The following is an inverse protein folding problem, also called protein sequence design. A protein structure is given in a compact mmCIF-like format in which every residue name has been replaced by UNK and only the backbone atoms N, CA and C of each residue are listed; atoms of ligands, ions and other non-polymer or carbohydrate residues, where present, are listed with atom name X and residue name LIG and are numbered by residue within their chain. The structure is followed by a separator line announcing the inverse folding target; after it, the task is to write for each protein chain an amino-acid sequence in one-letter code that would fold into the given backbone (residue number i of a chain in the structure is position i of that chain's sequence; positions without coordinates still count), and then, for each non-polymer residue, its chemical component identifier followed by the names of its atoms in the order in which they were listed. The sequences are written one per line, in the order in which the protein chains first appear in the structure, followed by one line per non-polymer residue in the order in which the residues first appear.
data_IF_124473979719
#
_entry.id   IF_124473979719
#
_cell.length_a   1.000
_cell.length_b   1.000
_cell.length_c   1.000
_cell.angle_alpha   90.00
_cell.angle_beta   90.00
_cell.angle_gamma   90.00
#
_symmetry.space_group_name_H-M   'P 1'
#
loop_
_entity.id
_entity.type
_entity.pdbx_description
1 polymer ?
#
# COMPACT_ATOMS: atom_id res chain seq x y z
N UNK A 1 -4.31 18.78 -39.43
CA UNK A 1 -4.48 18.32 -38.85
C UNK A 1 -4.74 16.68 -39.43
N UNK A 2 -3.86 15.75 -38.39
CA UNK A 2 -3.87 14.33 -39.85
C UNK A 2 -3.52 13.27 -38.43
N UNK A 3 -4.30 12.76 -38.21
CA UNK A 3 -4.23 11.75 -37.44
C UNK A 3 -3.95 10.48 -37.72
N UNK A 4 -2.53 9.91 -37.59
CA UNK A 4 -1.93 8.59 -38.39
C UNK A 4 -2.10 7.54 -37.15
N UNK A 5 -3.18 6.62 -37.13
CA UNK A 5 -3.64 5.62 -35.94
C UNK A 5 -2.58 4.43 -36.51
N UNK A 6 -1.54 4.35 -35.75
CA UNK A 6 -1.00 2.92 -36.09
C UNK A 6 -1.58 2.05 -35.53
N UNK A 7 -2.18 0.74 -35.94
CA UNK A 7 -3.03 -0.24 -35.64
C UNK A 7 -1.87 -1.37 -35.58
N UNK A 8 -0.98 -1.60 -34.91
CA UNK A 8 0.00 -3.04 -34.69
C UNK A 8 -1.00 -4.41 -34.75
N UNK A 9 -0.87 -4.74 -36.27
CA UNK A 9 -1.24 -6.31 -36.27
C UNK A 9 -0.02 -7.29 -35.61
N UNK A 10 -0.25 -8.39 -35.08
CA UNK A 10 0.45 -9.11 -34.30
C UNK A 10 -0.10 -10.55 -35.56
N UNK A 11 0.80 -10.85 -36.73
CA UNK A 11 0.66 -11.81 -37.14
C UNK A 11 1.95 -12.42 -37.54
N UNK A 12 2.59 -13.29 -36.42
CA UNK A 12 3.89 -14.38 -36.58
C UNK A 12 3.72 -15.75 -36.13
N UNK A 13 3.92 -16.65 -36.60
CA UNK A 13 3.68 -18.07 -36.59
C UNK A 13 4.73 -18.97 -36.20
N UNK A 14 4.76 -19.60 -34.91
CA UNK A 14 5.05 -21.38 -35.26
C UNK A 14 6.09 -21.42 -35.25
N UNK A 15 6.74 -21.91 -34.08
CA UNK A 15 7.62 -23.36 -33.92
C UNK A 15 9.17 -23.40 -33.22
N UNK A 16 9.11 -23.21 -31.92
CA UNK A 16 9.66 -24.39 -31.40
C UNK A 16 9.02 -25.66 -31.95
N UNK A 17 10.23 -26.89 -31.51
CA UNK A 17 11.21 -26.92 -31.27
C UNK A 17 11.93 -28.45 -30.49
N UNK A 18 12.26 -29.40 -31.23
CA UNK A 18 12.97 -30.93 -30.75
C UNK A 18 13.51 -31.65 -31.67
N UNK A 19 14.48 -31.91 -31.67
CA UNK A 19 15.61 -33.08 -31.89
C UNK A 19 15.26 -34.32 -32.45
N UNK A 20 15.52 -34.90 -33.37
CA UNK A 20 16.74 -36.21 -33.07
C UNK A 20 18.13 -36.23 -32.96
N UNK A 21 18.52 -36.71 -31.81
CA UNK A 21 20.33 -37.45 -31.86
C UNK A 21 21.10 -38.32 -32.77
N UNK A 22 22.43 -37.67 -33.00
CA UNK A 22 23.77 -38.98 -33.19
C UNK A 22 23.10 -40.01 -34.08
N UNK A 23 23.95 -39.66 -35.43
CA UNK A 23 25.00 -40.19 -35.58
C UNK A 23 25.46 -40.73 -37.61
N UNK A 24 26.54 -40.32 -37.82
CA UNK A 24 27.00 -40.01 -39.06
C UNK A 24 28.05 -41.37 -38.92
N UNK A 25 27.26 -43.31 -40.11
CA UNK A 25 28.16 -44.11 -40.18
C UNK A 25 28.70 -43.79 -41.40
N UNK A 26 29.93 -43.85 -41.52
CA UNK A 26 30.65 -43.80 -42.73
C UNK A 26 30.57 -44.54 -44.49
N UNK A 27 30.49 -44.06 -45.33
CA UNK A 27 31.66 -44.69 -46.35
C UNK A 27 31.43 -44.00 -47.71
N UNK A 28 32.62 -43.16 -47.91
CA UNK A 28 33.55 -43.31 -49.27
C UNK A 28 32.68 -42.54 -50.31
N UNK A 29 33.21 -41.23 -50.71
CA UNK A 29 33.95 -40.97 -52.43
C UNK A 29 34.85 -40.14 -52.64
N UNK A 30 35.77 -40.49 -53.04
CA UNK A 30 36.84 -39.71 -53.67
C UNK A 30 36.42 -38.47 -54.50
N UNK A 31 36.93 -37.27 -54.18
CA UNK A 31 36.80 -36.05 -55.14
C UNK A 31 37.92 -35.08 -54.54
N UNK A 32 39.33 -34.89 -55.51
CA UNK A 32 39.74 -34.02 -54.83
C UNK A 32 39.59 -32.32 -55.56
N UNK A 33 39.09 -31.69 -54.78
CA UNK A 33 39.02 -30.01 -55.14
C UNK A 33 38.88 -29.62 -53.61
N UNK A 34 40.36 -28.66 -53.90
CA UNK A 34 40.32 -27.59 -52.43
C UNK A 34 39.15 -27.20 -52.20
N UNK A 35 38.53 -26.84 -50.96
CA UNK A 35 37.68 -26.27 -50.70
C UNK A 35 37.89 -24.73 -50.34
N UNK A 36 37.29 -23.77 -51.14
CA UNK A 36 37.50 -22.43 -51.43
C UNK A 36 36.61 -22.29 -49.99
N UNK A 37 37.13 -21.06 -49.33
CA UNK A 37 36.95 -20.31 -47.86
C UNK A 37 35.17 -20.29 -47.89
N UNK A 38 34.86 -21.03 -47.05
CA UNK A 38 33.28 -20.50 -46.89
C UNK A 38 33.54 -19.36 -46.56
N UNK A 39 33.23 -18.39 -47.03
CA UNK A 39 33.17 -16.65 -46.44
C UNK A 39 31.82 -16.96 -45.38
N UNK A 40 32.38 -17.27 -43.88
CA UNK A 40 31.07 -17.13 -42.62
C UNK A 40 30.52 -15.52 -42.35
N UNK A 41 29.62 -15.32 -43.72
CA UNK A 41 29.06 -14.17 -43.71
C UNK A 41 28.61 -13.73 -42.94
N UNK A 42 27.98 -14.18 -41.71
CA UNK A 42 27.64 -14.10 -40.43
C UNK A 42 28.69 -13.54 -39.65
N UNK A 43 30.08 -14.01 -39.09
CA UNK A 43 31.26 -13.70 -38.37
C UNK A 43 31.43 -12.48 -39.51
N UNK A 44 31.33 -12.17 -40.67
CA UNK A 44 31.57 -10.99 -41.32
C UNK A 44 30.28 -9.77 -41.16
N UNK A 45 28.92 -10.11 -40.97
CA UNK A 45 28.50 -9.24 -41.05
C UNK A 45 28.43 -8.75 -39.04
N UNK A 46 28.95 -9.70 -38.12
CA UNK A 46 28.61 -9.31 -36.45
C UNK A 46 30.14 -8.16 -36.66
N UNK A 47 31.28 -8.27 -37.32
CA UNK A 47 32.67 -7.95 -37.42
C UNK A 47 32.46 -6.73 -38.12
N UNK A 48 31.58 -6.46 -39.16
CA UNK A 48 31.03 -5.19 -39.30
C UNK A 48 30.29 -4.69 -38.71
N UNK A 49 28.82 -4.55 -37.94
CA UNK A 49 28.71 -4.26 -36.90
C UNK A 49 29.27 -3.54 -36.13
N UNK A 50 30.04 -4.23 -35.21
CA UNK A 50 31.39 -4.24 -34.10
C UNK A 50 31.40 -3.00 -34.39
N UNK A 51 32.32 -2.87 -35.61
CA UNK A 51 33.30 -1.90 -36.46
C UNK A 51 32.64 -0.59 -36.57
N UNK A 52 31.19 -1.01 -36.89
CA UNK A 52 30.50 0.26 -37.07
C UNK A 52 30.05 0.73 -35.61
N UNK A 53 29.29 0.42 -34.95
CA UNK A 53 29.34 0.69 -33.26
C UNK A 53 30.42 1.36 -32.87
N UNK A 54 32.08 0.86 -33.11
CA UNK A 54 33.13 1.66 -32.10
C UNK A 54 33.61 3.06 -33.60
N UNK A 55 33.11 3.15 -34.81
CA UNK A 55 33.05 4.30 -35.47
C UNK A 55 32.08 4.82 -34.66
N UNK A 56 31.10 4.69 -34.73
CA UNK A 56 30.09 5.88 -33.98
C UNK A 56 30.26 5.64 -32.71
N UNK A 57 30.50 5.04 -31.76
CA UNK A 57 30.97 5.27 -30.52
C UNK A 57 32.41 6.65 -30.26
N UNK A 58 33.41 6.02 -30.92
CA UNK A 58 34.71 7.19 -30.69
C UNK A 58 34.02 8.61 -31.46
N UNK A 59 33.50 8.80 -32.91
CA UNK A 59 32.70 9.74 -33.27
C UNK A 59 31.67 10.40 -32.21
N UNK A 60 31.10 9.96 -31.08
CA UNK A 60 30.25 10.39 -30.10
C UNK A 60 31.15 11.02 -29.38
N UNK A 61 32.04 9.79 -28.50
CA UNK A 61 32.87 10.63 -27.81
C UNK A 61 33.43 11.74 -28.51
N UNK A 62 34.22 11.79 -29.39
CA UNK A 62 34.42 13.11 -30.27
C UNK A 62 33.68 14.19 -30.33
N UNK A 63 32.42 14.66 -30.38
CA UNK A 63 31.89 14.97 -30.86
C UNK A 63 30.94 15.85 -29.87
N UNK A 64 30.50 15.04 -28.68
CA UNK A 64 30.19 15.31 -27.34
C UNK A 64 30.99 14.82 -26.43
N UNK A 65 32.13 14.48 -25.67
CA UNK A 65 32.89 14.12 -25.40
C UNK A 65 32.28 12.99 -23.74
N UNK A 66 31.80 12.25 -24.54
CA UNK A 66 31.38 10.96 -23.84
C UNK A 66 30.88 9.69 -24.61
N UNK A 67 31.32 8.59 -23.84
CA UNK A 67 31.36 7.24 -24.48
C UNK A 67 30.19 6.60 -25.34
N UNK A 68 28.95 6.68 -24.94
CA UNK A 68 27.98 6.54 -24.69
C UNK A 68 26.70 7.53 -25.10
N UNK A 69 25.65 7.19 -25.65
CA UNK A 69 24.20 7.65 -25.83
C UNK A 69 23.75 7.96 -24.39
N UNK A 70 23.93 6.58 -23.12
CA UNK A 70 23.24 6.96 -22.05
C UNK A 70 24.01 8.02 -21.20
N UNK A 71 25.12 7.80 -21.34
CA UNK A 71 25.76 9.24 -20.68
C UNK A 71 25.96 10.64 -21.09
N UNK A 72 25.68 10.54 -22.17
CA UNK A 72 24.98 11.60 -22.70
C UNK A 72 23.71 12.66 -22.39
N UNK A 73 22.67 11.39 -22.76
CA UNK A 73 21.32 11.82 -22.16
C UNK A 73 21.46 11.64 -20.08
N UNK A 74 21.88 11.47 -19.86
CA UNK A 74 22.39 11.61 -18.32
C UNK A 74 23.02 13.05 -17.91
N UNK A 75 23.96 13.24 -18.75
CA UNK A 75 24.68 14.20 -18.86
C UNK A 75 23.36 15.99 -19.07
N UNK A 76 23.00 15.39 -20.60
CA UNK A 76 21.83 16.28 -20.35
C UNK A 76 20.95 16.82 -19.21
N UNK A 77 20.46 15.66 -18.80
CA UNK A 77 19.50 15.91 -17.61
C UNK A 77 20.01 15.87 -16.59
N UNK A 78 21.25 15.51 -16.30
CA UNK A 78 21.86 16.74 -15.15
C UNK A 78 22.04 18.46 -15.35
N UNK A 79 22.57 18.65 -16.46
CA UNK A 79 22.38 19.74 -16.90
C UNK A 79 21.35 20.56 -17.34
N UNK A 80 20.20 19.82 -17.42
CA UNK A 80 19.03 20.84 -17.65
C UNK A 80 18.46 20.77 -15.79
N UNK A 81 18.97 20.47 -15.21
CA UNK A 81 17.87 20.50 -13.63
C UNK A 81 17.16 18.94 -13.19
N UNK A 82 16.82 18.93 -14.56
CA UNK A 82 15.43 17.87 -14.20
C UNK A 82 15.74 17.13 -13.68
N UNK A 83 17.09 16.51 -13.39
CA UNK A 83 16.93 15.35 -11.71
C UNK A 83 16.90 15.79 -10.92
N UNK A 84 17.45 17.11 -10.71
CA UNK A 84 16.48 17.21 -8.97
C UNK A 84 15.41 17.91 -8.97
N UNK A 85 15.08 18.49 -10.09
CA UNK A 85 13.67 18.77 -10.23
C UNK A 85 12.71 17.49 -10.16
N UNK A 86 13.23 16.66 -10.50
CA UNK A 86 12.23 14.95 -10.41
C UNK A 86 12.58 14.68 -8.77
N UNK A 87 13.91 14.62 -8.29
CA UNK A 87 13.84 14.22 -7.17
C UNK A 87 13.44 14.96 -6.10
N UNK A 88 12.99 16.66 -6.08
CA UNK A 88 12.48 17.32 -5.42
C UNK A 88 10.99 17.36 -5.53
N UNK A 89 10.66 17.41 -6.44
CA UNK A 89 9.54 16.61 -6.83
C UNK A 89 9.04 15.44 -5.76
N UNK A 90 9.59 14.40 -6.12
CA UNK A 90 9.52 13.01 -5.72
C UNK A 90 9.46 12.86 -3.99
N UNK A 91 10.44 14.03 -3.85
CA UNK A 91 10.36 14.39 -2.20
C UNK A 91 9.26 14.70 -1.58
N UNK A 92 8.38 15.82 -2.54
CA UNK A 92 7.66 16.58 -2.29
C UNK A 92 6.43 15.70 -2.25
N UNK A 93 6.21 14.95 -2.96
CA UNK A 93 4.92 13.56 -2.69
C UNK A 93 5.24 13.00 -1.68
N UNK A 94 6.28 12.39 -1.01
CA UNK A 94 6.65 11.35 -0.40
C UNK A 94 6.64 12.07 0.62
N UNK A 95 6.69 13.34 1.19
CA UNK A 95 6.15 13.99 2.39
C UNK A 95 4.93 14.34 2.45
N UNK A 96 3.66 14.56 1.40
CA UNK A 96 2.57 15.09 1.06
C UNK A 96 2.38 13.35 1.29
N UNK A 97 2.09 12.10 1.04
CA UNK A 97 1.87 10.94 1.23
C UNK A 97 1.79 10.91 3.19
N UNK A 98 3.47 11.05 3.56
CA UNK A 98 3.40 10.56 4.79
C UNK A 98 2.35 11.68 5.81
N UNK A 99 2.72 13.12 5.38
CA UNK A 99 1.83 14.11 6.23
C UNK A 99 0.39 13.13 6.46
N UNK A 100 -0.01 13.17 5.10
CA UNK A 100 -1.94 12.49 5.28
C UNK A 100 -1.62 11.28 5.60
N UNK A 101 -0.93 9.86 5.38
CA UNK A 101 -1.00 8.80 6.24
C UNK A 101 -0.95 9.45 7.87
N UNK A 102 -0.02 9.79 8.48
CA UNK A 102 0.22 10.18 9.84
C UNK A 102 -1.09 11.24 10.34
N UNK A 103 -1.46 11.61 9.76
CA UNK A 103 -2.90 12.34 9.76
C UNK A 103 -4.16 11.41 9.95
N UNK A 104 -4.21 10.53 8.66
CA UNK A 104 -5.31 9.30 9.18
C UNK A 104 -5.12 8.67 10.67
N UNK A 105 -3.76 7.85 10.69
CA UNK A 105 -3.30 7.19 11.59
C UNK A 105 -3.75 8.30 13.02
N UNK A 106 -3.73 9.45 13.21
CA UNK A 106 -3.90 9.80 14.51
C UNK A 106 -5.25 9.94 14.48
N UNK A 107 -5.90 10.68 13.52
CA UNK A 107 -7.02 10.77 13.32
C UNK A 107 -7.93 9.35 13.62
N UNK A 108 -7.78 8.35 13.38
CA UNK A 108 -8.51 6.95 13.67
C UNK A 108 -7.56 6.30 14.88
N UNK A 109 -6.93 6.86 15.32
CA UNK A 109 -6.73 6.26 16.87
C UNK A 109 -7.22 6.91 18.51
N UNK A 110 -7.03 8.55 17.55
CA UNK A 110 -8.00 9.46 18.34
C UNK A 110 -9.52 9.06 18.45
N UNK A 111 -10.51 8.96 17.88
CA UNK A 111 -11.68 8.65 17.69
C UNK A 111 -11.88 7.21 18.09
N UNK A 112 -10.96 6.25 17.90
CA UNK A 112 -10.86 4.96 18.53
C UNK A 112 -11.12 5.05 20.00
N UNK A 113 -10.40 5.59 20.38
CA UNK A 113 -9.61 6.28 22.17
C UNK A 113 -10.81 6.76 22.78
N UNK A 114 -11.46 7.61 21.56
CA UNK A 114 -12.36 8.70 22.10
C UNK A 114 -13.94 7.83 22.53
N UNK A 115 -14.38 7.06 22.60
CA UNK A 115 -15.52 6.36 22.60
C UNK A 115 -16.53 7.01 23.71
N UNK A 116 -16.08 7.32 24.57
CA UNK A 116 -16.58 8.11 26.17
C UNK A 116 -16.42 9.34 26.16
N UNK A 117 -16.27 9.64 24.93
CA UNK A 117 -16.10 11.66 25.12
C UNK A 117 -17.91 11.71 24.44
N UNK A 118 -18.28 12.64 24.95
CA UNK A 118 -19.23 13.57 24.09
C UNK A 118 -19.11 14.10 22.78
N UNK A 119 -17.79 14.65 22.81
CA UNK A 119 -17.78 14.84 20.79
C UNK A 119 -15.91 14.18 21.19
N UNK A 120 -16.25 12.87 20.14
CA UNK A 120 -14.71 12.87 19.39
C UNK A 120 -14.28 13.54 18.51
N UNK A 121 -15.18 14.34 18.06
CA UNK A 121 -14.32 14.88 16.86
C UNK A 121 -13.55 16.35 17.61
N UNK A 122 -13.99 16.98 18.39
CA UNK A 122 -13.32 18.12 19.43
C UNK A 122 -11.77 17.10 20.48
N UNK A 123 -12.30 16.05 20.51
CA UNK A 123 -10.94 15.61 21.14
C UNK A 123 -10.07 14.87 20.71
N UNK A 124 -10.18 15.01 18.89
CA UNK A 124 -9.51 15.04 18.38
C UNK A 124 -8.63 15.95 17.70
N UNK A 125 -9.18 17.19 17.67
CA UNK A 125 -8.54 18.49 17.38
C UNK A 125 -8.03 19.17 18.49
N UNK A 126 -8.25 19.04 19.74
CA UNK A 126 -7.46 18.99 20.66
C UNK A 126 -6.16 18.37 20.79
N UNK A 127 -5.81 17.10 20.46
CA UNK A 127 -5.02 16.09 20.89
C UNK A 127 -4.06 15.79 19.14
N UNK A 128 -4.90 16.58 18.56
CA UNK A 128 -3.45 16.09 17.06
C UNK A 128 -2.75 16.87 17.15
N UNK A 129 -2.99 18.19 17.60
CA UNK A 129 -1.46 18.79 17.48
C UNK A 129 -0.46 18.45 18.24
N UNK A 130 -0.62 17.31 19.39
CA UNK A 130 0.96 17.13 19.69
C UNK A 130 0.67 15.34 19.63
N UNK A 131 -0.35 14.79 18.63
CA UNK A 131 0.05 13.20 18.40
C UNK A 131 1.16 13.74 17.49
N UNK A 132 2.08 12.43 17.78
CA UNK A 132 3.40 11.80 16.45
C UNK A 132 3.50 10.26 16.49
N UNK A 133 3.22 10.61 15.01
CA UNK A 133 3.42 8.48 14.80
C UNK A 133 4.86 8.16 14.35
N UNK A 134 4.96 7.14 15.12
CA UNK A 134 6.38 6.36 15.03
C UNK A 134 6.82 5.58 13.80
N UNK A 135 7.88 4.92 13.69
CA UNK A 135 8.05 4.15 12.53
C UNK A 135 7.46 3.13 12.54
N UNK A 136 6.57 2.64 13.18
CA UNK A 136 6.05 1.42 13.27
C UNK A 136 4.87 1.89 13.39
N UNK A 137 4.08 3.21 12.89
CA UNK A 137 2.61 3.13 12.44
C UNK A 137 1.35 3.22 13.89
N UNK A 138 2.11 3.80 14.96
CA UNK A 138 1.70 3.95 16.52
C UNK A 138 1.96 5.10 17.07
N UNK A 139 0.66 5.64 17.27
CA UNK A 139 0.24 7.31 17.40
C UNK A 139 0.62 7.31 19.26
N UNK A 140 1.19 8.28 19.36
CA UNK A 140 1.61 8.84 20.48
C UNK A 140 1.40 10.33 21.57
N UNK A 141 0.81 10.48 22.51
CA UNK A 141 0.66 11.95 22.54
C UNK A 141 1.52 12.18 23.66
N UNK A 142 2.25 13.59 23.67
CA UNK A 142 3.18 13.67 24.69
C UNK A 142 4.08 12.72 25.41
N UNK A 143 4.17 11.66 24.50
CA UNK A 143 4.81 10.47 24.62
C UNK A 143 4.11 9.03 25.64
N UNK A 144 2.82 9.39 25.58
CA UNK A 144 1.92 8.34 26.07
C UNK A 144 0.73 7.79 25.13
N UNK A 145 0.42 6.54 25.35
CA UNK A 145 -0.61 5.97 24.81
C UNK A 145 -1.87 6.50 24.55
N UNK A 146 -2.51 6.88 23.17
CA UNK A 146 -3.45 7.72 23.07
C UNK A 146 -4.63 7.09 23.98
N UNK A 147 -4.85 6.34 24.46
CA UNK A 147 -5.52 6.24 25.44
C UNK A 147 -5.78 6.73 26.54
N UNK A 148 -4.39 6.64 26.94
CA UNK A 148 -4.07 7.60 28.37
C UNK A 148 -4.17 9.16 28.36
N UNK A 149 -3.92 9.09 26.87
CA UNK A 149 -4.17 10.64 26.55
C UNK A 149 -4.96 11.56 26.59
N UNK A 150 -6.31 10.69 26.31
CA UNK A 150 -7.49 11.14 25.94
C UNK A 150 -8.25 10.44 27.18
N UNK A 151 -7.74 9.97 28.32
CA UNK A 151 -8.26 9.56 29.25
C UNK A 151 -8.34 10.62 30.38
N UNK A 152 -6.79 11.13 30.43
CA UNK A 152 -6.31 12.47 30.84
C UNK A 152 -7.01 13.61 30.72
N UNK A 153 -7.16 14.01 29.23
CA UNK A 153 -7.94 14.94 28.99
C UNK A 153 -9.41 14.89 29.26
N UNK A 154 -10.13 13.85 29.49
CA UNK A 154 -11.34 13.98 29.72
C UNK A 154 -11.90 13.95 31.15
N UNK A 155 -10.61 13.53 32.49
CA UNK A 155 -10.39 13.80 33.60
C UNK A 155 -10.35 15.57 33.57
N UNK A 156 -9.57 15.96 32.60
CA UNK A 156 -8.95 17.54 32.97
C UNK A 156 -10.18 18.31 32.17
N UNK A 157 -10.95 17.65 31.54
CA UNK A 157 -12.26 18.50 30.96
C UNK A 157 -13.47 17.33 31.17
N UNK A 158 -14.26 17.27 32.05
CA UNK A 158 -14.99 16.56 32.62
C UNK A 158 -16.40 16.86 31.08
N UNK A 159 -16.84 17.90 31.14
CA UNK A 159 -17.87 18.53 30.38
C UNK A 159 -17.46 17.77 28.84
N UNK A 160 -16.31 17.60 28.29
CA UNK A 160 -15.84 16.53 27.18
C UNK A 160 -16.60 14.54 27.52
N UNK A 161 -15.95 14.67 28.36
CA UNK A 161 -16.88 13.24 28.94
C UNK A 161 -18.24 13.10 29.03
N UNK A 162 -18.61 11.99 28.02
CA UNK A 162 -19.74 11.45 28.48
C UNK A 162 -20.51 10.90 29.77
N UNK A 163 -21.91 11.45 29.84
CA UNK A 163 -22.25 11.16 31.53
C UNK A 163 -22.05 9.77 31.73
N UNK A 164 -21.56 9.57 32.26
CA UNK A 164 -21.97 7.57 32.60
C UNK A 164 -22.70 7.18 33.62
N UNK A 165 -23.75 7.02 32.66
CA UNK A 165 -25.07 6.40 33.65
C UNK A 165 -26.07 7.34 34.52
N UNK A 166 -25.75 9.15 34.21
CA UNK A 166 -26.62 9.85 35.26
C UNK A 166 -28.06 9.65 34.31
N UNK A 167 -28.79 9.13 35.10
CA UNK A 167 -30.23 9.34 34.61
C UNK A 167 -31.21 10.45 34.76
N UNK A 168 -30.78 11.45 33.65
CA UNK A 168 -31.42 12.47 33.41
C UNK A 168 -33.10 12.19 33.29
N UNK A 169 -33.70 13.25 34.31
CA UNK A 169 -35.22 13.13 35.19
C UNK A 169 -36.26 13.39 33.99
N UNK A 170 -35.78 12.76 32.63
CA UNK A 170 -36.66 13.33 31.55
C UNK A 170 -37.16 11.71 30.45
N UNK A 171 -36.60 10.57 30.70
CA UNK A 171 -36.90 9.47 29.59
C UNK A 171 -37.08 8.41 30.40
N UNK A 172 -37.43 7.27 30.57
CA UNK A 172 -37.41 5.79 30.50
C UNK A 172 -36.64 5.67 30.29
N UNK A 173 -35.39 5.10 30.13
CA UNK A 173 -34.28 4.26 29.79
C UNK A 173 -35.14 3.39 29.09
N UNK A 174 -35.48 2.67 28.18
CA UNK A 174 -36.01 1.37 27.39
C UNK A 174 -34.97 0.62 27.83
N UNK A 175 -33.98 0.12 28.57
CA UNK A 175 -33.15 -0.93 28.99
C UNK A 175 -34.60 -2.21 28.77
N UNK A 176 -34.36 -2.53 27.17
CA UNK A 176 -35.26 -3.91 26.79
C UNK A 176 -34.09 -4.46 27.61
N UNK A 177 -33.89 -4.94 28.86
CA UNK A 177 -34.05 -6.03 29.40
C UNK A 177 -34.71 -7.17 28.84
N UNK A 178 -34.70 -8.18 27.76
CA UNK A 178 -35.39 -9.00 27.33
C UNK A 178 -35.86 -9.58 28.74
N UNK A 179 -37.62 -10.32 28.27
CA UNK A 179 -37.89 -10.58 29.51
C UNK A 179 -37.42 -11.66 30.61
N UNK A 180 -37.07 -11.42 31.24
CA UNK A 180 -36.52 -12.51 32.71
C UNK A 180 -36.92 -13.67 32.60
N UNK A 181 -36.18 -14.90 32.05
CA UNK A 181 -36.72 -16.16 32.27
C UNK A 181 -36.59 -16.87 33.15
N UNK A 182 -37.34 -17.42 33.80
CA UNK A 182 -36.95 -18.33 35.07
C UNK A 182 -37.65 -19.68 35.06
N UNK A 183 -37.17 -20.86 35.41
CA UNK A 183 -37.61 -22.19 35.45
C UNK A 183 -38.41 -21.86 36.85
N UNK A 184 -39.77 -22.94 36.68
CA UNK A 184 -40.39 -23.15 37.58
C UNK A 184 -40.12 -23.39 38.55
N UNK A 185 -38.64 -24.00 38.64
CA UNK A 185 -38.48 -24.43 40.29
C UNK A 185 -37.43 -23.04 40.59
N UNK A 186 -36.99 -22.49 39.90
CA UNK A 186 -36.14 -21.01 40.66
C UNK A 186 -37.22 -20.13 40.42
N UNK A 187 -38.20 -20.32 39.85
CA UNK A 187 -39.70 -19.47 40.48
C UNK A 187 -40.37 -19.56 41.67
N UNK A 188 -40.33 -20.92 41.88
CA UNK A 188 -40.81 -21.41 43.43
C UNK A 188 -39.96 -21.07 44.32
N UNK A 189 -38.84 -21.16 44.17
CA UNK A 189 -38.01 -21.06 45.23
C UNK A 189 -37.45 -19.55 46.07
N UNK A 190 -38.09 -18.59 44.99
CA UNK A 190 -38.45 -16.97 45.43
C UNK A 190 -39.40 -16.72 46.39
N UNK A 191 -39.29 -15.91 47.69
CA UNK A 191 -40.38 -15.50 48.16
C UNK A 191 -41.31 -14.61 47.93
N UNK A 192 -42.81 -14.65 48.21
CA UNK A 192 -44.01 -13.74 47.94
C UNK A 192 -43.73 -12.40 46.52
N UNK A 193 -42.67 -12.01 47.90
CA UNK A 193 -42.09 -10.51 47.43
C UNK A 193 -41.39 -10.35 46.10
N UNK A 194 -40.97 -11.01 45.94
CA UNK A 194 -39.65 -11.47 44.49
C UNK A 194 -40.85 -11.90 43.21
N UNK A 195 -41.53 -13.10 43.88
CA UNK A 195 -42.50 -13.52 42.80
C UNK A 195 -43.48 -12.32 42.12
N UNK A 196 -43.64 -11.69 42.97
CA UNK A 196 -44.95 -10.68 42.80
C UNK A 196 -44.13 -9.54 41.59
N UNK A 197 -42.84 -9.15 42.26
CA UNK A 197 -42.00 -8.24 41.99
C UNK A 197 -41.63 -9.13 40.42
N UNK A 198 -41.56 -10.43 40.15
CA UNK A 198 -40.72 -10.84 38.60
C UNK A 198 -41.77 -11.13 37.95
N UNK A 199 -43.49 -10.90 38.36
CA UNK A 199 -44.17 -10.77 37.28
C UNK A 199 -44.84 -8.96 37.20
N UNK A 200 -44.62 -8.45 37.83
CA UNK A 200 -44.83 -7.09 37.73
C UNK A 200 -43.66 -6.22 36.72
N UNK A 201 -42.65 -7.24 36.95
CA UNK A 201 -41.14 -7.17 35.73
C UNK A 201 -41.94 -7.40 34.41
N UNK A 202 -42.64 -8.03 34.24
CA UNK A 202 -42.63 -8.93 32.61
C UNK A 202 -41.96 -10.50 32.43
N UNK A 203 -41.36 -11.31 33.71
CA UNK A 203 -40.66 -12.22 33.32
C UNK A 203 -41.42 -13.51 33.10
N UNK A 204 -40.76 -13.84 32.40
CA UNK A 204 -41.62 -15.51 31.84
C UNK A 204 -41.11 -16.68 32.68
N UNK A 205 -41.87 -17.48 33.19
CA UNK A 205 -42.00 -19.06 33.20
C UNK A 205 -41.61 -19.53 31.99
N UNK A 206 -40.09 -20.58 32.46
CA UNK A 206 -40.10 -21.11 30.56
C UNK A 206 -39.67 -22.78 31.67
#
# INVERSE_FOLDING_TARGET
MFKVRHVLRNDDAGQSGGAPTNTPTSASQSGAGAPAPVVDVQAQINAALAQKDAEFAAELEKATGHKNIKSLTEAQLQAQGKLQELADAKAAEANTYKTKFEGAAISNALLAASSDAVDPATVKDLLAGKAKVDDAGNVTIDGKPVADAVKALLEAKPFLAKAQGGTGSGAPQNTAGGPQSKSRAEFEALDHTARSKFIAEGGKVV
#
